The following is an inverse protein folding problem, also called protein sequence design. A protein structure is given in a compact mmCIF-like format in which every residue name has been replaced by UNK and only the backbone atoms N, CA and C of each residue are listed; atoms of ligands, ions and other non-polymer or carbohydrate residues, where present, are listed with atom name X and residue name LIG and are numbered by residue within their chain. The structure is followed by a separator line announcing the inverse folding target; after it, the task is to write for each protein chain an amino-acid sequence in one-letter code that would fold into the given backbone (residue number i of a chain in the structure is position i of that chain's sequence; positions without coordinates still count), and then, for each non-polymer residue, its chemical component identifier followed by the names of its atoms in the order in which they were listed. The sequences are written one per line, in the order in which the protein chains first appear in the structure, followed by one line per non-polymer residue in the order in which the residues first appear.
data_IF_868124697180
#
_entry.id   IF_868124697180
#
_cell.length_a   1.000
_cell.length_b   1.000
_cell.length_c   1.000
_cell.angle_alpha   90.00
_cell.angle_beta   90.00
_cell.angle_gamma   90.00
#
_symmetry.space_group_name_H-M   'P 1'
#
loop_
_entity.id
_entity.type
_entity.pdbx_description
1 polymer ?
#
# COMPACT_ATOMS: atom_id res chain seq x y z
N UNK A 1 -3.97 18.51 2.76
CA UNK A 1 -3.57 17.06 2.64
C UNK A 1 -4.70 16.33 1.60
N UNK A 2 -3.39 15.60 1.09
CA UNK A 2 -3.77 15.11 -0.29
C UNK A 2 -4.40 13.77 -0.10
N UNK A 3 -5.43 13.28 -0.79
CA UNK A 3 -5.57 12.15 -1.77
C UNK A 3 -5.48 11.38 -2.16
N UNK A 4 -4.63 10.39 -2.54
CA UNK A 4 -4.80 9.53 -3.80
C UNK A 4 -6.00 8.92 -4.11
N UNK A 5 -6.22 9.08 -5.38
CA UNK A 5 -7.84 8.98 -5.87
C UNK A 5 -7.59 8.36 -6.96
N UNK A 6 -8.03 6.94 -7.89
CA UNK A 6 -8.03 6.25 -9.28
C UNK A 6 -9.72 6.34 -9.26
N UNK A 7 -9.74 6.76 -10.47
CA UNK A 7 -11.14 6.79 -11.53
C UNK A 7 -11.11 5.94 -12.63
N UNK A 8 -12.05 5.17 -12.46
CA UNK A 8 -12.38 4.14 -13.41
C UNK A 8 -13.11 4.64 -14.69
N UNK A 9 -12.82 4.87 -15.88
CA UNK A 9 -13.11 5.98 -17.31
C UNK A 9 -15.18 5.16 -17.00
N UNK A 10 -15.04 3.77 -16.44
CA UNK A 10 -16.60 3.20 -17.09
C UNK A 10 -17.65 3.31 -15.43
N UNK A 11 -16.71 3.75 -14.83
CA UNK A 11 -17.96 5.03 -13.44
C UNK A 11 -17.01 6.08 -13.04
N UNK A 12 -16.75 6.63 -14.05
CA UNK A 12 -16.33 8.47 -14.17
C UNK A 12 -17.45 9.21 -13.58
N UNK A 13 -18.76 8.93 -13.79
CA UNK A 13 -20.27 10.28 -13.69
C UNK A 13 -20.51 9.79 -11.65
N UNK A 14 -19.91 8.36 -11.08
CA UNK A 14 -20.04 8.09 -10.21
C UNK A 14 -19.06 8.95 -8.69
N UNK A 15 -17.95 8.94 -9.27
CA UNK A 15 -16.68 9.75 -8.94
C UNK A 15 -16.64 10.98 -9.03
N UNK A 16 -16.92 11.64 -10.13
CA UNK A 16 -17.24 13.02 -10.33
C UNK A 16 -18.39 13.32 -9.24
N UNK A 17 -19.73 12.84 -9.54
CA UNK A 17 -20.49 13.08 -8.36
C UNK A 17 -19.94 13.06 -6.82
N UNK A 18 -19.11 11.58 -6.53
CA UNK A 18 -18.32 11.99 -5.27
C UNK A 18 -17.36 13.10 -5.11
N UNK A 19 -16.49 13.08 -6.06
CA UNK A 19 -16.17 14.34 -5.80
C UNK A 19 -16.44 15.86 -5.44
N UNK A 20 -17.53 16.02 -6.38
CA UNK A 20 -18.72 17.39 -6.12
C UNK A 20 -19.53 17.36 -4.75
N UNK A 21 -20.15 16.39 -4.45
CA UNK A 21 -20.52 15.89 -3.30
C UNK A 21 -20.01 16.65 -1.97
N UNK A 22 -18.47 16.06 -1.94
CA UNK A 22 -17.42 16.20 -1.23
C UNK A 22 -16.19 17.53 -1.05
N UNK A 23 -16.72 18.56 -1.99
CA UNK A 23 -15.98 19.81 -2.15
C UNK A 23 -14.33 19.24 -2.71
N UNK A 24 -14.24 18.20 -3.58
CA UNK A 24 -13.08 17.82 -4.05
C UNK A 24 -12.76 18.18 -5.43
N UNK A 25 -11.11 18.44 -5.42
CA UNK A 25 -10.85 19.22 -6.92
C UNK A 25 -9.76 17.56 -7.36
N UNK A 26 -9.96 17.58 -8.58
CA UNK A 26 -9.02 15.80 -8.21
C UNK A 26 -8.03 16.84 -9.81
N UNK A 27 -6.84 16.26 -9.38
CA UNK A 27 -5.23 16.25 -10.06
C UNK A 27 -4.80 15.17 -11.29
N UNK A 28 -5.25 14.87 -12.25
CA UNK A 28 -5.05 13.75 -12.79
C UNK A 28 -3.36 13.93 -13.05
N UNK A 29 -2.64 12.83 -12.93
CA UNK A 29 -1.13 12.42 -13.15
C UNK A 29 -0.95 11.63 -14.31
N UNK A 30 -1.65 10.47 -14.50
CA UNK A 30 -1.21 9.28 -15.58
C UNK A 30 -2.36 8.33 -15.71
N UNK A 31 -2.57 7.87 -16.70
CA UNK A 31 -3.65 6.91 -17.14
C UNK A 31 -3.16 5.14 -17.63
N UNK A 32 -3.69 4.43 -17.20
CA UNK A 32 -3.46 3.27 -17.75
C UNK A 32 -4.64 2.20 -18.09
N UNK A 33 -4.33 1.21 -18.89
CA UNK A 33 -5.51 0.24 -19.35
C UNK A 33 -5.52 -0.62 -17.82
N UNK A 34 -6.94 -0.80 -17.69
CA UNK A 34 -7.01 -2.12 -16.38
C UNK A 34 -6.56 -2.95 -16.78
N UNK A 35 -6.08 -3.50 -15.53
CA UNK A 35 -4.79 -4.41 -14.81
C UNK A 35 -5.82 -6.03 -14.85
N UNK A 36 -5.04 -6.98 -15.39
CA UNK A 36 -6.09 -8.09 -15.36
C UNK A 36 -5.31 -9.22 -13.89
N UNK A 37 -6.05 -9.58 -13.38
CA UNK A 37 -5.48 -10.32 -11.87
C UNK A 37 -4.83 -9.22 -11.27
N UNK A 38 -3.49 -9.73 -10.46
CA UNK A 38 -2.43 -8.77 -9.24
C UNK A 38 -1.13 -8.08 -10.32
N UNK A 39 -1.15 -8.28 -11.27
CA UNK A 39 -0.40 -7.43 -12.25
C UNK A 39 0.15 -6.41 -11.90
N UNK A 40 0.66 -5.81 -11.58
CA UNK A 40 1.20 -4.07 -11.09
C UNK A 40 2.02 -3.77 -12.56
N UNK A 41 1.55 -4.56 -14.02
CA UNK A 41 2.73 -3.69 -14.95
C UNK A 41 1.62 -2.83 -15.52
N UNK A 42 1.76 -1.61 -15.88
CA UNK A 42 1.15 -0.71 -16.48
C UNK A 42 0.42 -1.21 -17.83
N UNK A 43 -0.73 -1.21 -18.17
CA UNK A 43 -1.36 -1.70 -19.36
C UNK A 43 -1.66 -0.05 -20.36
N UNK A 44 -1.07 -0.66 -21.55
CA UNK A 44 -1.85 0.24 -22.72
C UNK A 44 -3.14 0.67 -22.81
N UNK A 45 -3.46 1.96 -22.86
CA UNK A 45 -4.69 2.16 -22.63
C UNK A 45 -5.25 2.15 -24.76
N UNK A 46 -6.45 1.15 -24.52
CA UNK A 46 -6.96 0.81 -25.59
C UNK A 46 -7.87 1.84 -26.16
N UNK A 47 -8.23 2.19 -27.31
CA UNK A 47 -9.36 2.74 -27.60
C UNK A 47 -10.43 1.92 -27.57
N UNK A 48 -11.82 2.93 -27.21
CA UNK A 48 -13.13 2.01 -27.03
C UNK A 48 -13.16 1.48 -25.69
N UNK A 49 -11.89 0.77 -24.23
CA UNK A 49 -11.58 0.02 -23.72
C UNK A 49 -11.86 1.02 -22.51
N UNK A 50 -12.21 0.92 -20.87
CA UNK A 50 -12.28 1.08 -19.81
C UNK A 50 -10.90 1.57 -19.77
N UNK A 51 -10.53 2.23 -18.63
CA UNK A 51 -8.99 2.51 -18.64
C UNK A 51 -9.03 3.46 -16.62
N UNK A 52 -7.82 3.63 -16.16
CA UNK A 52 -8.22 3.86 -14.83
C UNK A 52 -7.09 5.02 -15.05
N UNK A 53 -8.00 6.26 -14.60
CA UNK A 53 -6.96 7.67 -13.86
C UNK A 53 -6.49 7.65 -12.89
N UNK A 54 -4.91 7.91 -12.86
CA UNK A 54 -4.40 7.38 -11.92
C UNK A 54 -4.29 9.51 -11.27
N UNK A 55 -4.31 9.79 -10.08
CA UNK A 55 -4.15 11.36 -9.44
C UNK A 55 -4.37 10.96 -8.08
N UNK A 56 -4.86 12.36 -7.86
CA UNK A 56 -4.95 12.45 -6.17
C UNK A 56 -6.07 13.92 -6.11
N UNK A 57 -6.88 14.03 -4.94
CA UNK A 57 -7.93 14.99 -4.71
C UNK A 57 -7.69 15.61 -3.33
N UNK A 58 -7.90 17.06 -3.53
CA UNK A 58 -7.21 17.76 -2.47
C UNK A 58 -8.93 18.62 -2.08
N UNK A 59 -9.26 19.21 -1.24
CA UNK A 59 -9.78 19.73 -0.85
C UNK A 59 -10.01 21.34 -1.79
N UNK A 60 -11.21 22.06 -2.31
CA UNK A 60 -11.40 23.22 -2.89
C UNK A 60 -10.71 24.31 -2.44
N UNK A 61 -10.32 24.15 -1.16
CA UNK A 61 -9.33 25.53 -0.52
C UNK A 61 -7.95 25.37 -0.45
N UNK A 62 -7.44 24.17 -1.22
CA UNK A 62 -5.94 23.68 -1.03
C UNK A 62 -5.41 22.76 -2.43
N UNK A 63 -5.82 23.96 -3.91
CA UNK A 63 -5.83 23.72 -4.64
C UNK A 63 -3.97 23.58 -4.88
N UNK A 64 -3.11 24.52 -3.88
CA UNK A 64 -1.93 24.60 -3.97
C UNK A 64 -1.53 23.04 -4.18
N UNK A 65 -1.60 22.15 -3.12
CA UNK A 65 -1.16 21.17 -2.67
C UNK A 65 -1.13 19.61 -3.83
N UNK A 66 -2.56 20.24 -4.59
CA UNK A 66 -3.02 19.25 -5.98
C UNK A 66 -1.95 20.13 -6.81
N UNK A 67 -1.41 21.30 -7.21
CA UNK A 67 -0.32 21.13 -8.00
C UNK A 67 0.63 20.86 -7.80
N UNK A 68 1.46 20.75 -6.63
CA UNK A 68 2.38 20.36 -5.85
C UNK A 68 2.35 18.76 -6.23
N UNK A 69 1.45 18.33 -5.68
CA UNK A 69 1.11 17.06 -6.32
C UNK A 69 1.39 16.27 -7.32
N UNK A 70 0.50 17.05 -8.35
CA UNK A 70 0.84 16.64 -9.91
C UNK A 70 2.46 17.41 -10.14
N UNK A 71 2.86 18.29 -10.28
CA UNK A 71 4.45 18.57 -10.60
C UNK A 71 5.41 17.28 -9.84
N UNK A 72 5.34 16.93 -8.45
CA UNK A 72 6.12 16.19 -7.87
C UNK A 72 6.23 14.40 -8.34
N UNK A 73 4.54 14.72 -8.99
CA UNK A 73 4.23 12.91 -9.63
C UNK A 73 5.08 13.07 -11.21
N UNK A 74 5.04 13.95 -11.87
CA UNK A 74 5.38 14.10 -13.20
C UNK A 74 6.49 14.89 -13.33
N UNK A 75 7.46 15.60 -12.36
CA UNK A 75 9.02 15.93 -12.70
C UNK A 75 9.87 15.04 -12.48
N UNK A 76 9.75 14.07 -12.62
CA UNK A 76 10.92 12.70 -11.97
C UNK A 76 10.38 12.55 -10.17
N UNK A 77 9.53 12.06 -10.38
CA UNK A 77 8.93 11.57 -8.92
C UNK A 77 9.33 11.71 -7.64
N UNK A 78 9.19 13.22 -7.04
CA UNK A 78 9.77 13.35 -6.00
C UNK A 78 8.82 12.59 -4.74
N UNK A 79 9.59 11.72 -4.35
CA UNK A 79 8.41 10.40 -3.01
C UNK A 79 8.60 11.18 -1.81
N UNK A 80 9.45 12.19 -1.24
CA UNK A 80 9.79 12.72 -0.24
C UNK A 80 8.62 14.15 -0.55
N UNK A 81 8.03 15.13 -1.46
CA UNK A 81 7.23 15.69 -1.49
C UNK A 81 5.90 15.01 -1.54
N UNK A 82 5.83 14.21 -2.45
CA UNK A 82 4.72 13.05 -2.36
C UNK A 82 4.25 12.28 -1.05
N UNK A 83 5.32 11.96 -0.08
CA UNK A 83 5.12 11.38 1.01
C UNK A 83 4.65 12.31 2.24
N UNK A 84 5.03 13.85 2.31
CA UNK A 84 4.68 14.83 3.10
C UNK A 84 3.18 15.27 2.54
N UNK A 85 2.86 15.05 1.43
CA UNK A 85 1.50 15.61 1.10
C UNK A 85 0.38 14.72 0.93
N UNK A 86 0.71 13.65 1.31
CA UNK A 86 -0.23 12.54 1.88
C UNK A 86 -0.09 11.87 3.61
N UNK A 87 0.34 13.27 4.04
CA UNK A 87 0.82 13.30 5.38
C UNK A 87 1.64 11.83 6.17
N UNK A 88 2.17 11.13 5.41
CA UNK A 88 2.98 10.10 5.82
C UNK A 88 3.96 10.16 6.75
N UNK A 89 4.27 9.25 8.19
CA UNK A 89 4.91 9.41 8.90
C UNK A 89 6.66 10.24 7.99
N UNK A 90 7.56 10.90 8.78
CA UNK A 90 9.08 11.17 8.16
C UNK A 90 9.81 10.12 8.08
N UNK A 91 9.62 9.03 9.43
CA UNK A 91 10.60 7.96 9.28
C UNK A 91 10.57 6.98 8.38
N UNK A 92 9.19 6.78 7.86
CA UNK A 92 8.77 6.15 6.85
C UNK A 92 9.22 6.81 4.71
N UNK A 93 8.73 7.77 5.25
CA UNK A 93 9.19 8.44 4.15
C UNK A 93 10.38 8.65 3.80
N UNK A 94 11.82 9.10 4.37
CA UNK A 94 13.01 8.28 4.58
C UNK A 94 13.67 7.10 4.19
N UNK A 95 12.90 6.13 4.89
CA UNK A 95 12.98 5.02 4.66
C UNK A 95 12.48 4.74 3.36
N UNK A 96 11.38 4.66 2.93
CA UNK A 96 11.08 4.44 1.64
C UNK A 96 12.44 4.82 0.12
N UNK A 97 12.60 6.31 0.64
CA UNK A 97 13.05 6.85 -0.26
C UNK A 97 14.86 6.31 -0.26
N UNK A 98 15.43 5.97 0.49
CA UNK A 98 16.44 5.09 1.20
C UNK A 98 16.59 3.54 0.11
N UNK A 99 15.38 3.04 0.35
CA UNK A 99 15.24 1.34 0.16
C UNK A 99 14.93 1.50 -1.78
N UNK A 100 13.65 2.08 -1.39
CA UNK A 100 13.11 1.86 -2.79
C UNK A 100 13.72 2.43 -4.00
N UNK A 101 14.14 4.16 -3.99
CA UNK A 101 15.46 5.11 -4.20
C UNK A 101 16.64 4.28 -4.45
N UNK A 102 17.02 3.34 -3.64
CA UNK A 102 18.22 2.77 -3.97
C UNK A 102 18.69 1.41 -4.70
N UNK A 103 17.03 0.81 -4.99
CA UNK A 103 16.97 -0.15 -5.33
C UNK A 103 17.39 -1.61 -4.94
N UNK A 104 16.51 -1.91 -3.73
CA UNK A 104 16.17 -2.45 -2.73
C UNK A 104 15.66 -3.55 -3.70
N UNK A 105 15.93 -5.05 -3.27
CA UNK A 105 14.73 -5.89 -4.01
C UNK A 105 13.59 -6.23 -3.22
N UNK A 106 13.83 -5.92 -1.90
CA UNK A 106 12.46 -6.35 -1.01
C UNK A 106 12.44 -5.18 0.14
N UNK A 107 11.56 -3.92 -0.04
CA UNK A 107 11.34 -3.08 0.64
C UNK A 107 10.92 -3.52 1.98
N UNK A 108 10.27 -4.56 2.01
CA UNK A 108 8.76 -5.24 3.17
C UNK A 108 9.94 -6.08 3.97
N UNK A 109 11.07 -6.87 3.38
CA UNK A 109 12.32 -7.57 3.88
C UNK A 109 12.98 -6.46 4.75
N UNK A 110 13.50 -5.28 4.12
CA UNK A 110 14.30 -4.42 4.73
C UNK A 110 13.34 -3.45 6.59
N UNK A 111 12.42 -3.15 6.26
CA UNK A 111 11.23 -3.02 7.34
C UNK A 111 11.04 -4.25 7.88
N UNK A 112 11.36 -5.66 7.93
CA UNK A 112 11.19 -6.81 8.92
C UNK A 112 12.88 -6.64 9.24
N UNK A 113 13.68 -6.81 9.03
CA UNK A 113 14.91 -6.62 9.87
C UNK A 113 15.55 -5.69 10.41
N UNK A 114 14.81 -4.18 10.32
CA UNK A 114 14.79 -3.47 11.11
C UNK A 114 13.76 -3.27 12.38
N UNK A 115 12.88 -4.40 12.40
CA UNK A 115 12.07 -3.96 13.37
C UNK A 115 12.83 -4.64 14.58
N UNK A 116 12.32 -4.59 15.78
CA UNK A 116 13.31 -4.34 16.97
C UNK A 116 13.33 -5.91 17.81
N UNK A 117 14.05 -6.74 18.11
CA UNK A 117 13.90 -7.47 18.38
C UNK A 117 13.17 -8.82 17.53
N UNK A 118 14.23 -8.67 16.07
CA UNK A 118 14.01 -9.60 15.26
C UNK A 118 15.09 -10.91 15.15
N UNK A 119 14.05 -11.93 15.09
CA UNK A 119 15.22 -13.36 15.08
C UNK A 119 15.40 -13.57 13.76
N UNK A 120 16.71 -13.62 13.54
CA UNK A 120 17.35 -13.59 12.02
C UNK A 120 18.22 -15.21 12.47
N UNK A 121 17.63 -16.12 11.79
CA UNK A 121 17.73 -17.84 11.99
C UNK A 121 18.87 -17.91 10.87
N UNK A 122 19.94 -19.03 11.01
CA UNK A 122 20.56 -19.02 9.97
C UNK A 122 20.76 -19.38 9.00
N UNK A 123 19.56 -19.92 7.98
CA UNK A 123 18.80 -20.17 7.03
C UNK A 123 18.41 -18.89 6.46
N UNK A 124 18.71 -17.41 7.04
CA UNK A 124 18.13 -16.38 6.48
C UNK A 124 16.37 -15.99 6.47
N UNK A 125 15.73 -17.06 7.35
CA UNK A 125 14.33 -16.54 7.85
C UNK A 125 14.62 -16.27 9.10
N UNK A 126 13.36 -14.73 8.87
CA UNK A 126 13.30 -13.97 10.26
C UNK A 126 12.05 -14.34 11.14
N UNK A 127 11.67 -14.72 12.11
CA UNK A 127 10.53 -14.56 12.91
C UNK A 127 10.34 -12.67 13.04
N UNK A 128 9.11 -12.73 12.87
CA UNK A 128 9.48 -10.79 13.29
C UNK A 128 8.10 -10.58 14.11
N UNK A 129 8.13 -9.76 14.99
CA UNK A 129 6.63 -9.29 15.53
C UNK A 129 5.89 -8.30 14.85
N UNK A 130 4.66 -8.35 14.56
CA UNK A 130 4.23 -7.76 13.28
C UNK A 130 3.10 -6.89 14.27
N UNK A 131 3.19 -5.69 14.12
CA UNK A 131 2.03 -4.80 14.46
C UNK A 131 0.96 -4.80 13.32
N UNK A 132 -0.67 -5.10 13.58
CA UNK A 132 -1.16 -4.65 12.38
C UNK A 132 -1.41 -3.71 11.26
N UNK A 133 -1.35 -2.71 11.83
CA UNK A 133 -1.12 -1.33 11.60
C UNK A 133 0.08 -1.32 10.32
N UNK A 134 1.31 -1.47 10.91
CA UNK A 134 2.72 -1.81 9.92
C UNK A 134 2.59 -3.33 9.01
N UNK A 135 1.64 -3.87 9.11
CA UNK A 135 1.35 -4.70 8.17
C UNK A 135 0.84 -4.71 6.78
N UNK A 136 1.87 -4.50 5.88
CA UNK A 136 0.90 -4.16 4.43
C UNK A 136 1.70 -5.37 3.59
N UNK A 137 1.94 -6.58 3.85
CA UNK A 137 1.84 -7.78 3.16
C UNK A 137 0.80 -8.37 2.04
N UNK A 138 -0.72 -7.90 2.48
CA UNK A 138 -1.78 -8.28 2.08
C UNK A 138 -2.57 -6.86 1.41
N UNK A 139 -1.95 -6.26 1.21
CA UNK A 139 -1.76 -4.63 0.52
C UNK A 139 -3.18 -4.91 -1.00
N UNK A 140 -2.11 -5.54 -1.70
CA UNK A 140 -2.79 -6.12 -3.04
C UNK A 140 -4.25 -6.75 -2.87
N UNK A 141 -4.27 -7.62 -1.94
CA UNK A 141 -5.50 -8.42 -1.90
C UNK A 141 -6.53 -7.16 -1.28
N UNK A 142 -6.66 -5.71 -1.06
CA UNK A 142 -7.22 -4.50 -0.46
C UNK A 142 -7.11 -4.44 1.22
N UNK A 143 -6.33 -5.63 2.13
CA UNK A 143 -6.14 -5.85 3.14
C UNK A 143 -5.14 -5.15 3.96
N UNK A 144 -5.30 -4.08 4.05
CA UNK A 144 -4.53 -2.96 4.87
C UNK A 144 -5.06 -2.01 5.93
N UNK A 145 -4.52 -1.90 6.68
CA UNK A 145 -5.04 -0.62 7.53
C UNK A 145 -4.09 1.33 7.48
N UNK A 146 -2.75 0.65 6.91
CA UNK A 146 -1.62 2.47 7.13
C UNK A 146 -1.80 1.72 5.13
N UNK A 147 -2.00 2.63 4.13
CA UNK A 147 -1.19 2.90 3.02
C UNK A 147 0.07 2.73 2.43
N UNK A 148 0.55 3.32 3.48
CA UNK A 148 2.57 3.68 3.05
C UNK A 148 3.16 1.99 3.38
N UNK A 149 4.37 2.05 2.89
CA UNK A 149 5.51 1.69 3.51
C UNK A 149 6.09 1.78 4.80
N UNK A 150 5.96 0.96 5.61
CA UNK A 150 6.50 1.30 7.30
C UNK A 150 7.80 0.77 6.88
N UNK A 151 8.88 1.44 8.13
CA UNK A 151 9.84 1.20 8.14
C UNK A 151 10.39 0.14 9.23
N UNK A 152 9.98 0.11 9.26
CA UNK A 152 9.32 -1.19 10.23
C UNK A 152 8.41 -1.63 10.89
N UNK A 153 8.44 -2.88 10.90
CA UNK A 153 6.76 -3.78 11.56
C UNK A 153 6.16 -3.33 12.88
N UNK A 154 7.02 -2.77 13.69
CA UNK A 154 6.62 -1.55 14.45
C UNK A 154 7.27 -0.41 14.53
N UNK A 155 6.78 0.25 13.01
CA UNK A 155 6.76 1.50 13.24
C UNK A 155 6.48 2.32 14.19
N UNK A 156 6.33 3.15 15.87
CA UNK A 156 5.24 4.18 16.45
C UNK A 156 4.77 5.18 15.73
N UNK A 157 5.39 5.38 14.65
CA UNK A 157 4.39 6.94 14.10
C UNK A 157 3.27 6.28 13.07
N UNK A 158 3.25 5.05 12.82
CA UNK A 158 2.89 3.94 11.88
C UNK A 158 1.70 4.01 12.82
N UNK A 159 2.03 3.19 13.73
CA UNK A 159 0.75 2.83 14.73
C UNK A 159 -0.20 3.82 15.26
N UNK A 160 0.28 5.06 15.34
CA UNK A 160 -0.37 6.50 15.97
C UNK A 160 -1.08 6.83 14.43
N UNK A 161 -0.48 6.99 13.46
CA UNK A 161 -1.28 7.11 12.02
C UNK A 161 -2.81 6.19 11.89
N UNK A 162 -2.26 4.46 11.90
CA UNK A 162 -3.04 3.88 12.08
C UNK A 162 -4.45 3.62 13.02
N UNK A 163 -3.69 3.82 14.11
CA UNK A 163 -5.23 4.28 15.03
C UNK A 163 -6.20 5.04 14.73
N UNK A 164 -5.98 6.15 14.49
CA UNK A 164 -7.05 7.52 13.22
C UNK A 164 -7.54 6.27 12.38
N UNK A 165 -6.94 5.85 11.80
CA UNK A 165 -7.52 5.35 10.55
C UNK A 165 -8.51 4.21 10.85
N UNK A 166 -8.11 2.98 12.13
CA UNK A 166 -8.50 2.24 12.35
C UNK A 166 -10.53 2.78 13.05
N UNK A 167 -9.93 3.62 13.82
CA UNK A 167 -11.51 4.35 14.11
C UNK A 167 -12.67 4.82 13.35
N UNK A 168 -11.89 5.40 11.94
CA UNK A 168 -12.91 5.39 10.90
C UNK A 168 -13.33 4.32 10.13
N UNK A 169 -12.05 3.45 10.38
CA UNK A 169 -13.22 2.08 9.66
C UNK A 169 -13.89 1.75 10.40
N UNK A 170 -13.44 1.60 11.24
CA UNK A 170 -14.68 0.63 12.38
C UNK A 170 -15.96 1.80 12.58
N UNK A 171 -15.95 2.70 12.42
CA UNK A 171 -17.37 3.60 11.79
C UNK A 171 -18.38 3.15 10.55
N UNK A 172 -17.29 2.98 9.41
CA UNK A 172 -17.79 2.63 8.44
C UNK A 172 -18.40 1.20 8.20
N UNK A 173 -17.46 0.53 8.86
CA UNK A 173 -17.47 -1.31 8.46
C UNK A 173 -16.94 -1.77 9.69
N UNK A 174 -17.48 -1.88 10.79
CA UNK A 174 -16.99 -2.54 12.27
C UNK A 174 -16.29 -4.06 11.69
N UNK A 175 -17.43 -4.89 11.37
CA UNK A 175 -16.81 -5.96 10.86
C UNK A 175 -15.77 -6.05 9.50
N UNK A 176 -15.60 -5.80 8.88
CA UNK A 176 -14.46 -5.47 8.05
C UNK A 176 -13.44 -5.12 8.55
N UNK A 177 -13.16 -4.14 9.58
CA UNK A 177 -12.10 -3.31 10.19
C UNK A 177 -11.53 -4.45 11.28
N UNK A 178 -12.54 -5.22 12.18
CA UNK A 178 -11.89 -6.13 13.15
C UNK A 178 -11.35 -7.10 12.58
N UNK A 179 -12.15 -7.68 11.36
CA UNK A 179 -11.60 -9.07 10.56
C UNK A 179 -10.03 -8.62 9.64
N UNK A 180 -10.03 -7.34 9.05
CA UNK A 180 -8.85 -7.39 8.79
C UNK A 180 -7.73 -7.10 10.08
N UNK A 181 -7.94 -6.25 11.25
CA UNK A 181 -6.61 -6.02 12.14
C UNK A 181 -6.32 -7.80 12.76
N UNK A 182 -7.82 -8.22 12.58
CA UNK A 182 -6.93 -9.92 12.99
C UNK A 182 -6.11 -10.76 11.79
N UNK A 183 -6.40 -10.73 10.42
CA UNK A 183 -5.89 -11.12 9.84
C UNK A 183 -4.23 -10.61 9.94
N UNK A 184 -4.25 -9.08 9.89
CA UNK A 184 -2.62 -8.72 9.69
C UNK A 184 -2.02 -9.07 11.05
N UNK A 185 -2.79 -9.43 12.12
CA UNK A 185 -1.90 -10.07 13.73
C UNK A 185 -1.76 -11.12 13.88
N UNK A 186 -1.56 -12.14 12.80
CA UNK A 186 -1.38 -13.42 12.46
C UNK A 186 0.34 -13.11 12.69
N UNK A 187 0.84 -13.83 13.21
CA UNK A 187 2.78 -14.57 13.12
C UNK A 187 2.39 -14.56 11.46
N UNK A 188 3.84 -13.99 11.71
CA UNK A 188 4.99 -13.44 10.51
C UNK A 188 6.23 -14.29 10.66
N UNK A 189 6.53 -14.99 9.51
CA UNK A 189 7.78 -15.99 9.45
C UNK A 189 8.13 -15.15 7.70
N UNK A 190 9.49 -14.93 7.77
CA UNK A 190 9.47 -14.24 6.26
C UNK A 190 10.87 -15.25 5.92
N UNK A 191 10.75 -15.64 4.99
CA UNK A 191 12.15 -16.79 4.09
C UNK A 191 12.45 -15.63 3.27
N UNK A 192 13.12 -14.83 3.11
CA UNK A 192 14.31 -14.14 2.26
C UNK A 192 15.03 -14.94 1.01
N UNK A 193 15.45 -16.02 1.13
CA UNK A 193 15.91 -16.91 0.18
C UNK A 193 14.89 -17.21 -0.83
N UNK A 194 13.84 -17.51 -0.56
CA UNK A 194 12.13 -17.68 -1.40
C UNK A 194 10.94 -16.80 -1.55
N UNK A 195 11.44 -15.66 -0.83
CA UNK A 195 11.10 -14.14 -1.40
C UNK A 195 9.30 -14.65 -1.05
N UNK A 196 9.20 -15.39 0.24
CA UNK A 196 8.00 -15.32 0.61
C UNK A 196 7.52 -15.26 1.98
N UNK A 197 6.88 -14.38 2.73
CA UNK A 197 6.40 -14.09 3.70
C UNK A 197 5.45 -15.20 4.33
N UNK A 198 5.21 -15.73 5.03
CA UNK A 198 4.26 -16.79 5.49
C UNK A 198 3.35 -16.46 6.35
N UNK A 199 2.16 -16.63 6.46
CA UNK A 199 0.95 -16.30 7.19
C UNK A 199 -0.07 -17.16 7.26
N UNK A 200 0.09 -18.16 8.54
CA UNK A 200 -0.29 -19.29 9.02
C UNK A 200 -1.53 -18.86 9.54
N UNK A 201 -2.43 -18.69 8.21
CA UNK A 201 -4.19 -18.71 8.46
C UNK A 201 -4.95 -20.10 7.94
N UNK A 202 -6.10 -19.88 8.45
CA UNK A 202 -7.39 -20.75 7.45
C UNK A 202 -7.62 -20.76 6.34
N UNK A 203 -7.05 -19.54 5.49
CA UNK A 203 -7.53 -19.54 3.76
C UNK A 203 -5.88 -19.17 3.36
N UNK A 204 -5.03 -19.03 3.84
CA UNK A 204 -3.71 -18.74 2.95
C UNK A 204 -2.15 -19.30 3.83
N UNK A 205 -1.75 -19.54 3.34
CA UNK A 205 -0.36 -19.88 3.82
C UNK A 205 0.45 -19.24 3.65
N UNK A 206 0.54 -18.38 2.49
CA UNK A 206 1.62 -17.86 2.39
C UNK A 206 1.48 -16.33 0.87
N UNK A 207 2.16 -15.48 1.12
CA UNK A 207 2.27 -14.27 -0.15
C UNK A 207 3.74 -14.05 -0.31
N UNK A 208 3.76 -14.14 -1.92
CA UNK A 208 5.05 -13.38 -2.33
C UNK A 208 5.07 -11.87 -1.98
N UNK A 209 6.22 -11.54 -1.36
CA UNK A 209 6.17 -10.27 -0.56
C UNK A 209 6.61 -9.29 -1.15
N UNK A 210 7.59 -9.52 -2.15
CA UNK A 210 8.42 -8.83 -3.00
C UNK A 210 7.90 -8.06 -3.99
N UNK A 211 7.89 -6.18 -3.90
CA UNK A 211 7.65 -5.19 -4.50
C UNK A 211 7.90 -4.81 -5.58
N UNK A 212 9.01 -5.52 -5.91
CA UNK A 212 9.92 -5.56 -7.76
C UNK A 212 8.97 -6.81 -7.96
N UNK A 213 8.51 -7.96 -7.55
CA UNK A 213 7.60 -8.82 -8.56
C UNK A 213 6.44 -8.29 -9.18
N UNK A 214 6.33 -8.71 -10.41
CA UNK A 214 5.37 -7.97 -11.09
C UNK A 214 4.38 -8.79 -10.75
N UNK A 215 3.96 -9.94 -10.36
CA UNK A 215 2.72 -10.76 -10.81
C UNK A 215 3.14 -11.09 -8.51
N UNK A 216 2.31 -10.84 -8.11
CA UNK A 216 1.71 -11.50 -6.63
C UNK A 216 0.98 -12.87 -6.50
N UNK A 217 1.72 -13.51 -5.96
CA UNK A 217 1.26 -15.00 -5.94
C UNK A 217 0.65 -15.10 -4.40
N UNK A 218 -0.21 -15.79 -4.24
CA UNK A 218 -0.66 -16.31 -2.74
C UNK A 218 -0.70 -17.98 -2.87
N UNK A 219 -0.30 -18.47 -2.18
CA UNK A 219 -0.25 -19.88 -1.84
C UNK A 219 -1.02 -19.87 -0.71
N UNK A 220 -2.42 -20.65 -0.68
CA UNK A 220 -3.60 -21.49 0.02
C UNK A 220 -2.55 -22.82 0.99
N UNK A 221 -3.45 -22.44 1.86
CA UNK A 221 -3.54 -24.05 2.64
C UNK A 221 -2.98 -25.62 2.23
N UNK A 222 -3.80 -25.09 1.33
CA UNK A 222 -3.98 -26.75 -0.10
C UNK A 222 -2.65 -26.80 -0.83
N UNK A 223 -1.75 -25.74 -0.54
CA UNK A 223 -0.42 -25.30 -1.45
C UNK A 223 -0.40 -25.81 -2.96
N UNK A 224 -2.35 -24.93 -3.03
CA UNK A 224 -2.03 -24.27 -4.79
C UNK A 224 -1.76 -23.29 -4.84
N UNK A 225 -1.29 -22.45 -5.82
CA UNK A 225 -0.77 -21.72 -6.37
C UNK A 225 -2.36 -20.56 -7.14
N UNK A 226 -2.26 -19.35 -6.46
CA UNK A 226 -3.09 -18.79 -7.30
C UNK A 226 -3.20 -17.72 -8.06
#
# INVERSE_FOLDING_TARGET
RVFVYHINSATFDESYEFLRKNKLVYYPTNKSGLYSGFSHKHQPVEHGKPYMLYGAAVKSDDEEAGELFTKASNGGTDHVIIGDLLGYPRCCIDFFNNTWGSESIDPMYEAAIQTKNVDIKEDGSIDVNVHPYCNNLLRYFGIRITPHLTCSMQCDETIKWGEEWMEIMLQIDEEAAVWAKEILSMPLTWNCMKGVAIIDTPIFRGVTNSDTSIDKKLVNNLGWVM
#
